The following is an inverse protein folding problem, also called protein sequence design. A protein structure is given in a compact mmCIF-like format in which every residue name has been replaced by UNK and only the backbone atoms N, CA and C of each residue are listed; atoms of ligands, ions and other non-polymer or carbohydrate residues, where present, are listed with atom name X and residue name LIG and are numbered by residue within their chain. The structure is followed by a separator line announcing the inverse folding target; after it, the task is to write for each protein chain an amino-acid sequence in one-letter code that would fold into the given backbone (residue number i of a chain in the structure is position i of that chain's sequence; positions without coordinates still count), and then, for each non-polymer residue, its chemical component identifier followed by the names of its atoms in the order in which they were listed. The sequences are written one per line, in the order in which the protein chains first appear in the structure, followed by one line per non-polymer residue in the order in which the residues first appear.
data_IF_189943291641
#
_entry.id   IF_189943291641
#
_cell.length_a   1.000
_cell.length_b   1.000
_cell.length_c   1.000
_cell.angle_alpha   90.00
_cell.angle_beta   90.00
_cell.angle_gamma   90.00
#
_symmetry.space_group_name_H-M   'P 1'
#
loop_
_entity.id
_entity.type
_entity.pdbx_description
1 polymer ?
#
# COMPACT_ATOMS: atom_id res chain seq x y z
N UNK A 1 -9.21 -16.49 -9.07
CA UNK A 1 -9.79 -15.12 -9.19
C UNK A 1 -8.71 -14.23 -8.06
N UNK A 2 -8.03 -13.66 -8.83
CA UNK A 2 -7.40 -12.24 -8.28
C UNK A 2 -8.06 -11.33 -7.45
N UNK A 3 -7.81 -10.84 -6.30
CA UNK A 3 -8.02 -10.12 -5.57
C UNK A 3 -7.93 -8.53 -6.00
N UNK A 4 -8.24 -7.69 -5.42
CA UNK A 4 -7.72 -6.32 -5.61
C UNK A 4 -6.11 -6.12 -5.51
N UNK A 5 -5.71 -5.36 -6.45
CA UNK A 5 -4.42 -4.63 -6.15
C UNK A 5 -4.23 -3.94 -4.78
N UNK A 6 -3.25 -3.39 -4.29
CA UNK A 6 -2.95 -2.14 -3.38
C UNK A 6 -3.42 -1.50 -3.94
N UNK A 7 -2.74 -0.87 -5.81
CA UNK A 7 -3.40 0.51 -6.51
C UNK A 7 -5.27 0.74 -6.34
N UNK A 8 -5.89 -0.76 -6.88
CA UNK A 8 -7.38 -0.69 -6.97
C UNK A 8 -7.45 -0.50 -5.66
N UNK A 9 -7.52 -0.72 -4.50
CA UNK A 9 -8.45 -0.60 -3.19
C UNK A 9 -7.92 0.84 -2.84
N UNK A 10 -6.70 1.43 -2.72
CA UNK A 10 -6.80 2.40 -2.44
C UNK A 10 -7.28 3.75 -3.47
N UNK A 11 -7.44 3.38 -4.71
CA UNK A 11 -8.43 3.90 -5.55
C UNK A 11 -9.97 4.02 -5.41
N UNK A 12 -10.47 2.63 -4.69
CA UNK A 12 -11.62 2.63 -4.45
C UNK A 12 -12.00 2.88 -2.99
N UNK A 13 -11.08 3.00 -1.84
CA UNK A 13 -11.87 3.05 -1.04
C UNK A 13 -11.47 4.52 -0.22
N UNK A 14 -10.07 4.90 -0.90
CA UNK A 14 -10.01 6.80 -0.68
C UNK A 14 -10.18 7.43 -1.64
N UNK A 15 -10.62 7.10 -3.49
CA UNK A 15 -10.28 8.08 -4.19
C UNK A 15 -9.08 8.26 -4.44
N UNK A 16 -8.30 7.51 -4.64
CA UNK A 16 -7.11 8.21 -5.02
C UNK A 16 -6.77 8.41 -6.40
N UNK A 17 -5.88 8.83 -7.09
CA UNK A 17 -6.14 9.15 -8.56
C UNK A 17 -4.47 8.41 -8.60
N UNK A 18 -4.16 7.94 -9.90
CA UNK A 18 -2.71 7.16 -9.69
C UNK A 18 -1.93 7.72 -9.24
N UNK A 19 -1.56 8.79 -9.10
CA UNK A 19 -0.51 9.95 -9.15
C UNK A 19 -0.30 9.86 -7.43
N UNK A 20 -1.43 9.91 -6.70
CA UNK A 20 -1.86 9.75 -5.58
C UNK A 20 -1.19 8.55 -4.74
N UNK A 21 -1.71 7.25 -5.27
CA UNK A 21 -1.59 6.02 -5.42
C UNK A 21 -0.08 5.88 -5.09
N UNK A 22 0.84 6.19 -6.45
CA UNK A 22 2.08 6.23 -6.48
C UNK A 22 2.54 6.79 -5.15
N UNK A 23 2.57 8.05 -4.96
CA UNK A 23 2.94 8.69 -3.20
C UNK A 23 3.09 8.09 -2.27
N UNK A 24 1.74 7.31 -2.17
CA UNK A 24 1.67 6.91 -0.83
C UNK A 24 2.42 4.96 -1.31
N UNK A 25 2.38 4.80 -2.23
CA UNK A 25 3.90 3.37 -2.56
C UNK A 25 4.82 3.94 -1.88
N UNK A 26 5.23 5.13 -2.36
CA UNK A 26 6.99 5.27 -2.36
C UNK A 26 6.80 5.70 -0.68
N UNK A 27 5.60 6.37 -0.41
CA UNK A 27 6.28 6.81 0.83
C UNK A 27 6.09 5.86 2.25
N UNK A 28 5.83 4.62 1.70
CA UNK A 28 5.00 3.00 2.16
C UNK A 28 6.59 2.56 2.56
N UNK A 29 7.26 2.62 1.11
CA UNK A 29 8.27 1.80 1.06
C UNK A 29 9.61 2.84 1.62
N UNK A 30 9.46 4.12 1.67
CA UNK A 30 10.68 4.93 2.57
C UNK A 30 10.32 4.30 4.13
N UNK A 31 9.06 4.33 4.58
CA UNK A 31 9.51 4.09 5.51
C UNK A 31 9.85 2.77 6.08
N UNK A 32 9.81 2.01 5.56
CA UNK A 32 10.01 0.15 5.73
C UNK A 32 11.62 0.47 5.59
N UNK A 33 12.11 1.26 4.42
CA UNK A 33 13.45 1.75 4.40
C UNK A 33 14.13 1.85 5.51
N UNK A 34 13.36 3.14 6.45
CA UNK A 34 13.97 3.47 7.51
C UNK A 34 13.87 2.64 9.18
N UNK A 35 13.66 1.23 8.51
CA UNK A 35 13.10 0.53 9.95
C UNK A 35 11.84 0.02 10.47
N UNK A 36 11.05 0.97 9.56
CA UNK A 36 9.30 0.81 10.39
C UNK A 36 8.49 -0.73 9.98
N UNK A 37 7.66 -0.64 10.46
CA UNK A 37 6.93 -2.56 10.20
C UNK A 37 6.17 -2.52 9.05
N UNK A 38 6.28 -2.86 7.98
CA UNK A 38 5.08 -2.58 6.93
C UNK A 38 4.45 -2.89 7.42
N UNK A 39 4.02 -3.82 8.01
CA UNK A 39 2.48 -4.02 8.29
C UNK A 39 1.84 -3.52 9.08
N UNK A 40 2.29 -2.70 10.17
CA UNK A 40 1.60 -1.66 10.79
C UNK A 40 1.36 -0.27 9.54
N UNK A 41 2.40 -0.10 8.95
CA UNK A 41 2.24 0.90 8.05
C UNK A 41 1.05 0.56 7.16
N UNK A 42 0.74 -0.53 6.89
CA UNK A 42 -0.23 -0.84 6.05
C UNK A 42 -1.41 -0.97 6.80
N UNK A 43 -1.33 -1.50 7.58
CA UNK A 43 -2.53 -1.34 9.14
C UNK A 43 -3.13 0.13 9.23
N UNK A 44 -2.15 1.22 9.24
CA UNK A 44 -2.76 2.65 9.29
C UNK A 44 -3.57 2.92 8.14
N UNK A 45 -3.46 2.54 7.31
CA UNK A 45 -3.93 2.86 5.79
C UNK A 45 -5.73 2.00 5.59
N UNK A 46 -5.71 1.38 7.14
CA UNK A 46 -6.87 0.55 7.12
C UNK A 46 -7.16 -0.79 6.14
N UNK A 47 -5.80 -1.12 5.23
CA UNK A 47 -5.72 -2.56 5.03
C UNK A 47 -5.30 -3.30 5.44
N UNK A 48 -5.52 -5.02 4.65
CA UNK A 48 -5.03 -6.22 5.19
C UNK A 48 -3.71 -6.35 5.16
N UNK A 49 -3.03 -6.78 5.88
CA UNK A 49 -1.46 -7.17 5.50
C UNK A 49 -1.04 -7.87 4.16
N UNK A 50 -2.13 -8.65 3.24
CA UNK A 50 -1.85 -9.18 2.37
C UNK A 50 -1.33 -8.36 1.19
N UNK A 51 -1.85 -6.56 1.01
CA UNK A 51 -1.20 -5.93 0.49
C UNK A 51 0.10 -5.83 0.46
N UNK A 52 1.14 -5.99 1.41
CA UNK A 52 2.19 -5.63 1.66
C UNK A 52 3.22 -6.35 0.62
N UNK A 53 2.63 -7.36 0.46
CA UNK A 53 2.96 -8.48 -0.46
C UNK A 53 2.99 -7.44 -1.88
N UNK A 54 2.03 -7.41 -2.64
CA UNK A 54 2.01 -5.96 -3.47
C UNK A 54 3.05 -5.47 -3.32
N UNK A 55 3.30 -4.51 -2.85
CA UNK A 55 4.26 -3.29 -2.42
C UNK A 55 5.84 -4.21 -3.09
N UNK A 56 5.86 -5.17 -2.42
CA UNK A 56 6.95 -5.75 -2.41
C UNK A 56 7.89 -6.93 -2.78
N UNK A 57 6.67 -7.71 -3.02
CA UNK A 57 7.20 -8.99 -3.88
C UNK A 57 6.09 -8.45 -5.50
N UNK A 58 7.23 -8.18 -6.18
CA UNK A 58 6.97 -7.85 -7.83
C UNK A 58 7.73 -8.61 -8.54
#
# INVERSE_FOLDING_TARGET
MARETFDEVLKRRNDYTQVEVDVVKQEILERIADGEDGFDIIDEYGLEPDYLEDLICW
#
